data_IF_439278293421
#
_entry.id   IF_439278293421
#
_cell.length_a   1.000
_cell.length_b   1.000
_cell.length_c   1.000
_cell.angle_alpha   90.00
_cell.angle_beta   90.00
_cell.angle_gamma   90.00
#
_symmetry.space_group_name_H-M   'P 1'
#
loop_
_entity.id
_entity.type
_entity.pdbx_description
1 polymer ?
#
# COMPACT_ATOMS: atom_id res chain seq x y z
N UNK A 1 -35.04 22.60 14.22
CA UNK A 1 -34.32 22.59 12.94
C UNK A 1 -33.25 22.87 12.50
N UNK A 2 -32.04 23.20 13.96
CA UNK A 2 -30.88 23.45 13.81
C UNK A 2 -30.32 22.15 14.38
N UNK A 3 -30.35 21.71 15.03
CA UNK A 3 -29.97 20.34 15.22
C UNK A 3 -30.11 19.11 14.69
N UNK A 4 -31.38 19.31 13.81
CA UNK A 4 -31.59 17.80 12.87
C UNK A 4 -30.82 18.06 11.73
N UNK A 5 -30.24 19.64 11.61
CA UNK A 5 -29.43 19.66 10.07
C UNK A 5 -28.05 19.22 10.43
N UNK A 6 -27.63 19.55 11.57
CA UNK A 6 -26.15 18.97 12.36
C UNK A 6 -25.92 17.38 12.12
N UNK A 7 -27.03 17.09 12.85
CA UNK A 7 -27.17 15.27 13.18
C UNK A 7 -27.45 14.75 11.69
N UNK A 8 -27.77 14.66 10.66
CA UNK A 8 -27.78 14.85 9.32
C UNK A 8 -26.42 15.00 8.83
N UNK A 9 -25.32 16.03 8.82
CA UNK A 9 -24.40 16.49 8.37
C UNK A 9 -23.28 15.63 9.06
N UNK A 10 -23.33 15.64 10.34
CA UNK A 10 -22.52 14.27 11.15
C UNK A 10 -23.03 12.78 10.68
N UNK A 11 -23.56 12.22 10.63
CA UNK A 11 -24.11 10.98 10.22
C UNK A 11 -24.30 10.69 8.89
N UNK A 12 -23.99 11.64 7.79
CA UNK A 12 -23.54 11.88 6.38
C UNK A 12 -21.98 11.27 6.47
N UNK A 13 -21.62 12.56 7.23
CA UNK A 13 -20.08 12.16 7.49
C UNK A 13 -19.28 10.94 7.68
N UNK A 14 -19.85 10.48 8.96
CA UNK A 14 -19.71 9.42 9.19
C UNK A 14 -20.04 8.16 8.76
N UNK A 15 -21.06 8.11 7.95
CA UNK A 15 -21.26 6.93 7.19
C UNK A 15 -20.14 7.02 5.57
N UNK A 16 -19.52 8.02 5.34
CA UNK A 16 -18.87 8.14 4.77
C UNK A 16 -17.47 7.61 5.35
N UNK A 17 -17.66 7.49 6.53
CA UNK A 17 -16.38 7.02 7.19
C UNK A 17 -16.31 5.75 7.67
N UNK A 18 -17.23 4.78 7.04
CA UNK A 18 -17.10 3.36 7.43
C UNK A 18 -17.90 3.12 8.73
N UNK A 19 -18.70 3.59 9.26
CA UNK A 19 -18.71 3.17 10.93
C UNK A 19 -19.92 3.90 11.19
N UNK A 20 -20.84 5.08 10.23
CA UNK A 20 -21.90 5.46 10.22
C UNK A 20 -23.30 4.49 9.77
N UNK A 21 -24.52 4.58 9.85
CA UNK A 21 -25.56 3.50 9.44
C UNK A 21 -25.53 3.96 8.07
N UNK A 22 -26.15 3.44 7.50
CA UNK A 22 -26.89 3.53 6.51
C UNK A 22 -28.36 3.94 6.02
N UNK A 23 -29.05 4.35 7.09
CA UNK A 23 -30.26 4.72 7.30
C UNK A 23 -30.95 6.26 6.56
N UNK A 24 -29.75 6.65 6.71
CA UNK A 24 -30.43 7.91 5.77
C UNK A 24 -29.50 7.79 3.96
N UNK A 25 -29.09 6.80 3.63
CA UNK A 25 -29.31 6.29 2.21
C UNK A 25 -30.61 5.56 1.91
N UNK A 26 -30.87 4.57 3.20
CA UNK A 26 -32.02 3.77 3.21
C UNK A 26 -33.24 4.38 3.18
N UNK A 27 -33.59 5.87 3.85
CA UNK A 27 -34.64 6.51 3.90
C UNK A 27 -34.71 7.01 2.29
N UNK A 28 -33.99 7.65 2.16
CA UNK A 28 -33.93 8.27 0.96
C UNK A 28 -34.54 7.43 -0.38
N UNK A 29 -33.71 6.31 -0.39
CA UNK A 29 -34.18 5.35 -1.17
C UNK A 29 -35.37 4.72 -0.87
N UNK A 30 -35.65 4.44 0.39
CA UNK A 30 -37.58 4.23 0.51
C UNK A 30 -38.49 5.15 -0.01
N UNK A 31 -37.93 6.73 0.26
CA UNK A 31 -39.43 7.32 -0.27
C UNK A 31 -39.45 7.34 -1.79
N UNK A 32 -38.67 7.05 -2.53
CA UNK A 32 -39.00 7.08 -3.89
C UNK A 32 -39.34 6.00 -4.51
N UNK A 33 -39.55 4.85 -3.91
CA UNK A 33 -40.29 3.41 -4.22
C UNK A 33 -41.95 4.20 -3.93
N UNK A 34 -42.48 4.79 -3.03
CA UNK A 34 -44.17 5.07 -3.46
C UNK A 34 -44.38 6.43 -4.30
N UNK A 35 -43.38 7.19 -4.54
CA UNK A 35 -43.08 8.06 -5.35
C UNK A 35 -43.21 7.38 -6.80
N UNK A 36 -42.51 6.70 -7.50
CA UNK A 36 -42.54 5.95 -8.43
C UNK A 36 -43.73 5.05 -8.76
N UNK A 37 -43.85 4.48 -7.91
CA UNK A 37 -45.43 3.84 -7.89
C UNK A 37 -46.67 4.30 -7.93
N UNK A 38 -46.94 5.58 -7.20
CA UNK A 38 -47.74 6.38 -7.45
C UNK A 38 -47.25 6.97 -8.69
N UNK A 39 -46.60 7.37 -9.36
CA UNK A 39 -46.49 7.38 -10.78
C UNK A 39 -46.67 7.04 -11.85
N UNK A 40 -46.07 5.58 -11.64
CA UNK A 40 -46.97 4.40 -12.36
C UNK A 40 -48.40 4.53 -12.39
N UNK A 41 -49.17 4.14 -11.61
CA UNK A 41 -50.52 4.30 -11.57
C UNK A 41 -51.30 5.33 -12.25
N UNK A 42 -50.57 6.66 -11.72
CA UNK A 42 -51.26 7.55 -12.41
C UNK A 42 -50.82 7.96 -14.12
N UNK A 43 -49.75 7.71 -14.36
CA UNK A 43 -49.14 7.48 -15.61
C UNK A 43 -48.88 6.53 -16.57
N UNK A 44 -49.50 5.04 -16.26
CA UNK A 44 -48.50 4.14 -16.75
C UNK A 44 -47.68 4.08 -18.09
N UNK A 45 -48.35 5.18 -19.10
CA UNK A 45 -47.77 5.40 -20.61
C UNK A 45 -45.95 6.28 -20.57
N UNK A 46 -46.08 6.96 -18.96
CA UNK A 46 -44.81 7.50 -18.69
C UNK A 46 -43.86 6.92 -18.37
N UNK A 47 -44.00 6.03 -17.31
CA UNK A 47 -43.56 5.74 -16.31
C UNK A 47 -43.69 3.94 -15.98
N UNK A 48 -43.13 2.88 -16.58
CA UNK A 48 -42.75 2.16 -16.42
C UNK A 48 -42.66 1.03 -14.87
N UNK A 49 -43.66 0.39 -14.53
CA UNK A 49 -43.35 -0.40 -13.42
C UNK A 49 -41.77 -1.23 -12.87
N UNK A 50 -40.81 -1.09 -14.12
CA UNK A 50 -39.84 -1.52 -14.08
C UNK A 50 -38.98 -0.46 -14.00
N UNK A 51 -39.47 0.76 -13.58
CA UNK A 51 -38.67 2.18 -12.44
C UNK A 51 -38.39 1.87 -11.52
N UNK A 52 -39.21 0.41 -10.93
CA UNK A 52 -38.83 0.25 -9.28
C UNK A 52 -37.69 -0.50 -9.69
N UNK A 53 -36.66 -0.84 -10.17
CA UNK A 53 -35.10 -1.22 -11.12
C UNK A 53 -34.19 -0.42 -10.34
N UNK A 54 -34.59 1.13 -10.25
CA UNK A 54 -33.60 2.29 -10.36
C UNK A 54 -33.30 2.53 -8.59
N UNK A 55 -33.90 2.43 -7.39
CA UNK A 55 -33.81 2.26 -6.46
C UNK A 55 -32.72 1.51 -5.61
N UNK A 56 -33.53 -0.21 -6.24
CA UNK A 56 -32.82 -1.32 -5.95
C UNK A 56 -31.35 -1.34 -6.44
N UNK A 57 -30.82 -0.41 -7.90
CA UNK A 57 -29.42 -0.53 -8.27
C UNK A 57 -28.77 0.31 -7.58
N UNK A 58 -29.28 1.47 -7.38
CA UNK A 58 -29.28 2.36 -6.41
C UNK A 58 -28.46 1.84 -5.46
N UNK A 59 -29.64 0.95 -4.57
CA UNK A 59 -29.43 0.50 -3.45
C UNK A 59 -28.35 -0.82 -3.20
N UNK A 60 -27.62 -1.24 -4.33
CA UNK A 60 -26.71 -2.30 -4.62
C UNK A 60 -25.73 -1.47 -3.94
N UNK A 61 -25.23 -0.23 -4.87
CA UNK A 61 -24.29 0.61 -4.38
C UNK A 61 -23.65 0.93 -3.16
N UNK A 62 -25.42 1.76 -2.74
CA UNK A 62 -25.20 2.48 -1.37
C UNK A 62 -25.13 1.62 -0.11
N UNK A 63 -26.57 0.56 0.16
CA UNK A 63 -26.52 0.10 1.27
C UNK A 63 -26.08 -1.11 1.78
N UNK A 64 -25.97 -1.65 2.81
CA UNK A 64 -25.43 -2.40 3.43
C UNK A 64 -26.29 -4.23 2.76
N UNK A 65 -25.97 -5.43 2.75
CA UNK A 65 -26.73 -6.34 2.32
C UNK A 65 -27.86 -6.27 3.36
N UNK A 66 -28.31 -6.46 4.74
CA UNK A 66 -29.07 -6.30 5.39
C UNK A 66 -30.22 -5.10 5.09
N UNK A 67 -30.10 -4.14 4.91
CA UNK A 67 -30.89 -2.69 4.66
C UNK A 67 -31.31 -2.79 3.17
N UNK A 68 -30.66 -3.45 2.00
CA UNK A 68 -30.98 -3.76 1.35
C UNK A 68 -31.99 -4.80 0.62
N UNK A 69 -32.07 -5.88 1.62
CA UNK A 69 -33.24 -6.78 1.20
C UNK A 69 -34.31 -6.01 1.99
N UNK A 70 -34.24 -5.28 2.96
CA UNK A 70 -35.23 -4.30 3.26
C UNK A 70 -36.03 -3.21 2.20
N UNK A 71 -35.00 -2.93 1.30
CA UNK A 71 -35.48 -2.20 0.09
C UNK A 71 -36.04 -2.84 -0.98
N UNK A 72 -35.57 -4.26 -1.18
CA UNK A 72 -35.96 -5.24 -2.24
C UNK A 72 -37.28 -5.94 -1.45
N UNK A 73 -37.39 -6.04 -0.59
CA UNK A 73 -38.79 -6.42 -0.33
C UNK A 73 -40.11 -5.22 -0.07
N UNK A 74 -39.65 -3.85 0.21
CA UNK A 74 -40.38 -2.80 -0.23
C UNK A 74 -40.83 -2.86 -2.07
N UNK A 75 -40.01 -2.56 -2.65
CA UNK A 75 -39.95 -3.13 -4.39
C UNK A 75 -40.89 -3.66 -4.70
N UNK A 76 -40.75 -5.20 -3.79
CA UNK A 76 -41.41 -6.39 -4.15
C UNK A 76 -43.25 -5.81 -4.42
N UNK A 77 -43.07 -5.55 -2.54
CA UNK A 77 -44.43 -5.16 -2.49
C UNK A 77 -45.09 -3.88 -2.97
N UNK A 78 -44.70 -2.73 -3.55
CA UNK A 78 -44.90 -1.84 -4.55
C UNK A 78 -45.32 -2.57 -5.95
N UNK A 79 -44.15 -3.68 -6.59
CA UNK A 79 -44.63 -4.19 -7.75
C UNK A 79 -45.73 -4.84 -7.66
N UNK A 80 -45.83 -5.43 -6.38
CA UNK A 80 -47.54 -6.53 -6.07
C UNK A 80 -48.59 -5.77 -6.31
N UNK A 81 -48.69 -4.00 -5.47
CA UNK A 81 -49.81 -3.40 -5.72
C UNK A 81 -49.72 -3.15 -7.06
N UNK A 82 -48.82 -2.65 -7.62
CA UNK A 82 -48.95 -1.89 -9.10
C UNK A 82 -50.03 -3.68 -10.19
N UNK A 83 -49.06 -4.54 -9.96
CA UNK A 83 -49.54 -5.41 -10.44
C UNK A 83 -51.39 -5.65 -10.04
N UNK A 84 -51.51 -5.64 -9.11
CA UNK A 84 -53.31 -5.30 -8.13
C UNK A 84 -54.01 -4.11 -8.64
N UNK A 85 -53.40 -3.39 -8.71
CA UNK A 85 -54.04 -1.82 -9.26
C UNK A 85 -54.20 -1.71 -10.89
N UNK A 86 -52.92 -2.40 -11.64
CA UNK A 86 -53.16 -2.11 -13.17
C UNK A 86 -53.85 -2.90 -13.68
N UNK A 87 -54.10 -4.45 -13.03
CA UNK A 87 -55.64 -5.69 -14.07
C UNK A 87 -54.24 -6.21 -14.51
N UNK A 88 -54.86 -7.38 -15.20
CA UNK A 88 -53.91 -8.70 -15.91
C UNK A 88 -53.21 -8.02 -16.66
N UNK A 89 -51.89 -8.46 -16.95
CA UNK A 89 -50.90 -7.96 -18.05
C UNK A 89 -51.61 -8.49 -19.46
N UNK A 90 -52.95 -9.05 -19.54
CA UNK A 90 -53.22 -9.23 -21.01
C UNK A 90 -53.58 -8.14 -21.74
N UNK A 91 -54.28 -7.33 -21.07
CA UNK A 91 -55.18 -6.23 -21.42
C UNK A 91 -54.71 -4.71 -21.57
N UNK A 92 -53.19 -4.41 -22.00
CA UNK A 92 -52.43 -3.05 -21.95
C UNK A 92 -50.99 -4.07 -21.62
N UNK A 93 -50.11 -2.79 -22.64
CA UNK A 93 -49.02 -2.73 -22.14
C UNK A 93 -48.09 -2.17 -21.52
N UNK A 94 -49.18 -1.20 -20.68
CA UNK A 94 -48.54 -0.64 -19.67
C UNK A 94 -48.52 -1.18 -18.40
N UNK A 95 -49.28 -2.31 -17.81
CA UNK A 95 -48.94 -3.32 -16.83
C UNK A 95 -48.56 -4.27 -16.43
N UNK A 96 -48.32 -4.80 -15.38
CA UNK A 96 -47.12 -5.28 -14.74
C UNK A 96 -46.66 -6.84 -15.56
N UNK A 97 -45.82 -7.06 -16.39
CA UNK A 97 -45.46 -8.08 -17.37
C UNK A 97 -44.86 -9.07 -16.45
N UNK A 98 -45.00 -10.70 -16.55
CA UNK A 98 -43.83 -11.21 -16.32
C UNK A 98 -42.19 -11.10 -16.23
N UNK A 99 -41.82 -9.74 -17.75
CA UNK A 99 -40.69 -9.73 -17.89
C UNK A 99 -40.07 -8.44 -17.07
N UNK A 100 -41.30 -7.68 -16.69
CA UNK A 100 -40.76 -6.68 -15.31
C UNK A 100 -40.89 -7.40 -14.15
N UNK A 101 -41.31 -8.22 -14.28
CA UNK A 101 -40.88 -9.17 -12.69
C UNK A 101 -39.36 -9.78 -12.48
N UNK A 102 -38.71 -9.76 -13.51
CA UNK A 102 -37.91 -10.44 -13.58
C UNK A 102 -36.42 -10.14 -14.00
N UNK A 103 -37.12 -8.20 -14.68
CA UNK A 103 -36.19 -7.68 -14.64
C UNK A 103 -35.72 -7.15 -13.33
N UNK A 104 -36.97 -6.44 -12.19
CA UNK A 104 -36.70 -6.04 -11.01
C UNK A 104 -35.93 -7.18 -10.26
N UNK A 105 -36.27 -8.41 -9.56
CA UNK A 105 -35.77 -9.75 -9.21
C UNK A 105 -34.49 -9.75 -9.71
N UNK A 106 -33.91 -9.68 -11.16
CA UNK A 106 -32.41 -9.71 -11.51
C UNK A 106 -31.68 -8.78 -10.96
N UNK A 107 -32.30 -7.56 -11.06
CA UNK A 107 -31.95 -6.38 -10.25
C UNK A 107 -31.67 -6.21 -9.15
N UNK A 108 -32.26 -6.90 -8.15
CA UNK A 108 -32.23 -7.10 -7.03
C UNK A 108 -31.09 -8.38 -6.64
N UNK A 109 -30.96 -9.50 -7.19
CA UNK A 109 -29.92 -10.29 -6.79
C UNK A 109 -28.88 -9.63 -7.09
N UNK A 110 -28.47 -9.42 -8.46
CA UNK A 110 -27.39 -8.56 -8.66
C UNK A 110 -26.80 -7.33 -7.56
N UNK A 111 -27.62 -6.46 -7.37
CA UNK A 111 -27.19 -5.31 -6.26
C UNK A 111 -27.11 -6.66 -4.99
N UNK A 112 -27.93 -7.33 -4.59
CA UNK A 112 -27.48 -8.50 -3.85
C UNK A 112 -25.70 -9.15 -3.40
N UNK A 113 -26.09 -8.98 -4.89
CA UNK A 113 -24.10 -9.91 -4.77
C UNK A 113 -23.40 -8.70 -5.17
N UNK A 114 -23.56 -7.18 -5.47
CA UNK A 114 -22.73 -6.78 -5.54
C UNK A 114 -22.61 -5.93 -4.10
N UNK A 115 -23.53 -5.67 -3.33
CA UNK A 115 -23.39 -5.29 -2.27
C UNK A 115 -23.05 -6.39 -1.14
N UNK A 116 -22.60 -7.96 -1.21
CA UNK A 116 -21.64 -8.57 -0.75
C UNK A 116 -20.64 -8.68 -1.17
N UNK A 117 -20.27 -8.42 -2.24
CA UNK A 117 -18.92 -8.31 -2.98
C UNK A 117 -18.18 -7.40 -2.03
N UNK A 118 -18.54 -6.29 -2.14
CA UNK A 118 -18.69 -4.59 -1.81
C UNK A 118 -18.49 -4.76 0.04
N UNK A 119 -19.11 -5.76 0.39
CA UNK A 119 -19.28 -5.94 2.23
C UNK A 119 -17.57 -7.31 2.67
N UNK A 120 -17.31 -7.49 1.92
CA UNK A 120 -16.33 -8.99 1.88
C UNK A 120 -14.71 -8.35 1.57
N UNK A 121 -14.76 -7.36 0.44
CA UNK A 121 -13.52 -6.44 0.17
C UNK A 121 -13.61 -5.93 1.56
N UNK A 122 -14.38 -5.12 2.03
CA UNK A 122 -14.04 -4.33 3.41
C UNK A 122 -13.63 -3.15 3.03
N UNK A 123 -13.68 -2.49 1.75
CA UNK A 123 -13.21 -1.08 1.42
C UNK A 123 -14.42 -0.50 0.91
N UNK A 124 -15.06 0.49 1.85
CA UNK A 124 -15.77 1.48 1.58
C UNK A 124 -15.52 2.08 0.46
N UNK A 125 -16.31 2.31 -0.85
CA UNK A 125 -16.09 2.50 -2.18
C UNK A 125 -15.55 3.81 -2.50
N UNK A 126 -15.30 4.80 -1.45
CA UNK A 126 -15.03 6.23 -1.71
C UNK A 126 -13.76 5.90 -1.16
N UNK A 127 -13.19 5.23 -0.40
CA UNK A 127 -11.38 4.93 0.50
C UNK A 127 -10.50 3.77 -0.28
N UNK A 128 -10.90 3.21 -1.26
CA UNK A 128 -9.79 2.73 -1.99
C UNK A 128 -8.64 3.20 -1.60
N UNK A 129 -8.28 4.73 -1.88
CA UNK A 129 -6.92 4.82 -1.10
C UNK A 129 -6.69 4.92 0.08
N UNK A 130 -7.88 4.37 0.81
CA UNK A 130 -7.35 5.13 2.00
C UNK A 130 -6.79 3.41 2.65
N UNK A 131 -6.88 2.48 2.82
CA UNK A 131 -6.25 0.68 3.12
C UNK A 131 -4.96 1.24 2.38
N UNK A 132 -4.59 1.71 1.25
CA UNK A 132 -3.60 1.74 0.63
C UNK A 132 -2.39 3.19 1.15
N UNK A 133 -2.97 3.84 1.40
CA UNK A 133 -2.11 4.96 2.25
C UNK A 133 -2.46 5.17 3.41
N UNK A 134 -3.05 3.71 4.12
CA UNK A 134 -3.14 3.58 5.61
C UNK A 134 -1.99 2.35 5.83
N UNK A 135 -1.68 1.22 4.94
CA UNK A 135 -0.61 0.49 4.45
C UNK A 135 1.03 1.35 4.34
N UNK A 136 0.81 2.55 3.41
CA UNK A 136 2.17 3.64 3.04
C UNK A 136 1.91 4.31 4.61
N UNK A 137 1.74 4.80 5.39
CA UNK A 137 1.71 5.53 6.39
C UNK A 137 2.50 4.53 7.54
N UNK A 138 2.14 3.55 7.66
CA UNK A 138 2.49 2.14 8.57
C UNK A 138 3.65 1.96 7.86
N UNK A 139 4.08 1.48 6.91
CA UNK A 139 5.86 1.26 5.93
C UNK A 139 6.04 2.70 6.27
N UNK A 140 6.04 3.70 6.06
CA UNK A 140 6.55 5.20 6.07
C UNK A 140 7.21 5.25 7.73
N UNK A 141 5.93 5.17 8.42
CA UNK A 141 6.51 5.04 9.89
C UNK A 141 7.49 4.23 10.56
N UNK A 142 7.51 2.94 9.80
CA UNK A 142 8.36 1.63 10.24
C UNK A 142 9.50 2.35 9.70
N UNK A 143 9.61 2.74 8.44
CA UNK A 143 10.70 2.97 7.80
C UNK A 143 11.60 4.55 8.28
N UNK A 144 11.19 5.16 9.20
CA UNK A 144 11.84 6.34 10.03
C UNK A 144 13.17 6.11 10.03
N UNK A 145 14.22 6.83 9.86
CA UNK A 145 15.86 6.56 10.67
C UNK A 145 15.78 7.00 12.01
N UNK A 146 16.42 6.75 13.08
CA UNK A 146 16.57 6.99 14.05
C UNK A 146 17.53 8.07 14.08
N UNK A 147 17.44 9.55 15.33
CA UNK A 147 18.24 10.80 14.99
C UNK A 147 19.68 9.81 15.76
N UNK A 148 20.74 10.05 14.89
CA UNK A 148 22.42 10.23 15.05
C UNK A 148 22.79 11.07 15.78
N UNK A 149 23.84 10.68 16.28
CA UNK A 149 24.62 11.68 17.47
C UNK A 149 25.49 12.93 16.56
N UNK A 150 25.82 14.05 17.10
CA UNK A 150 26.82 15.15 15.73
C UNK A 150 27.53 14.28 15.73
N UNK A 151 27.96 14.95 14.30
CA UNK A 151 29.02 14.81 13.31
C UNK A 151 28.60 13.23 12.23
N UNK A 152 27.42 13.02 12.56
CA UNK A 152 26.81 12.06 11.80
C UNK A 152 25.42 12.59 10.51
N UNK A 153 25.04 12.50 9.14
CA UNK A 153 23.98 12.87 8.34
C UNK A 153 23.68 11.88 8.35
N UNK A 154 22.00 11.68 8.02
CA UNK A 154 21.63 10.56 7.32
C UNK A 154 20.42 11.09 6.19
N UNK A 155 19.92 10.38 5.19
CA UNK A 155 18.94 10.77 4.02
C UNK A 155 18.26 9.42 4.14
N UNK A 156 17.13 9.40 3.91
CA UNK A 156 16.13 8.51 3.43
C UNK A 156 15.68 8.61 2.53
N UNK A 157 15.23 8.07 0.85
CA UNK A 157 14.22 8.57 0.55
C UNK A 157 13.72 6.79 -0.70
N UNK A 158 12.25 7.09 -0.31
CA UNK A 158 11.48 5.88 -1.00
C UNK A 158 10.63 6.50 -1.85
N UNK A 159 10.59 5.72 -3.16
CA UNK A 159 9.30 5.92 -4.00
C UNK A 159 8.99 4.99 -4.92
N UNK A 160 7.63 4.41 -4.74
CA UNK A 160 6.55 3.40 -4.99
C UNK A 160 6.43 3.36 -6.97
N UNK A 161 6.83 2.31 -7.50
CA UNK A 161 6.54 2.15 -8.49
C UNK A 161 5.18 2.65 -9.06
N UNK A 162 4.91 2.88 -10.46
CA UNK A 162 3.56 3.44 -11.14
C UNK A 162 2.81 4.11 -10.37
N UNK A 163 2.86 4.87 -9.97
CA UNK A 163 2.37 6.03 -8.84
C UNK A 163 1.44 4.79 -7.85
N UNK A 164 1.70 4.19 -7.51
CA UNK A 164 0.86 3.41 -6.38
C UNK A 164 0.80 4.51 -4.68
N UNK A 165 0.19 3.88 -4.03
CA UNK A 165 0.36 4.65 -3.20
C UNK A 165 1.75 3.54 -2.29
N UNK A 166 2.11 2.43 -1.96
CA UNK A 166 2.70 1.65 -1.02
C UNK A 166 4.26 1.11 -1.76
N UNK A 167 4.90 0.79 -1.20
CA UNK A 167 6.20 0.63 -1.41
C UNK A 167 6.46 -0.92 -1.02
N UNK A 168 6.86 -2.08 -2.46
CA UNK A 168 7.11 -3.40 -1.90
C UNK A 168 8.48 -3.01 -0.71
N UNK A 169 9.76 -2.12 -1.18
CA UNK A 169 10.82 -1.26 -0.46
C UNK A 169 10.43 -1.22 0.98
N UNK A 170 11.41 -1.55 2.10
CA UNK A 170 10.89 -0.84 3.14
C UNK A 170 12.83 -0.64 3.93
N UNK A 171 12.67 0.31 4.67
CA UNK A 171 13.96 0.31 5.49
C UNK A 171 13.23 -0.22 6.96
N UNK A 172 14.46 -0.76 7.51
CA UNK A 172 14.32 -0.82 8.55
C UNK A 172 15.52 -0.43 9.82
N UNK A 173 15.69 1.26 10.80
CA UNK A 173 16.73 1.04 11.71
C UNK A 173 16.51 1.23 12.93
N UNK A 174 17.23 1.06 14.00
CA UNK A 174 17.73 1.23 14.96
C UNK A 174 18.55 1.35 15.94
N UNK A 175 18.89 2.21 16.45
CA UNK A 175 20.02 2.50 17.86
C UNK A 175 20.09 1.67 18.19
N UNK A 176 20.77 0.89 18.40
CA UNK A 176 21.26 -0.23 19.52
C UNK A 176 22.58 -0.49 20.09
N UNK A 177 23.06 -0.74 21.30
CA UNK A 177 23.75 -1.22 22.21
C UNK A 177 24.23 0.24 23.07
N UNK A 178 22.82 0.95 23.42
CA UNK A 178 23.20 2.02 24.31
C UNK A 178 22.91 3.28 23.24
N UNK A 179 22.48 3.00 22.23
CA UNK A 179 22.61 3.92 20.90
C UNK A 179 24.26 4.66 20.58
N UNK A 180 25.29 3.62 20.54
CA UNK A 180 26.55 3.89 19.78
C UNK A 180 26.25 2.62 18.49
N UNK A 181 25.66 1.85 18.67
CA UNK A 181 25.69 1.03 17.08
C UNK A 181 24.18 1.80 16.41
N UNK A 182 24.48 1.90 14.87
CA UNK A 182 23.09 2.10 14.14
C UNK A 182 23.49 0.60 13.76
N UNK A 183 22.02 0.05 13.58
CA UNK A 183 21.48 -0.94 12.97
C UNK A 183 20.54 -0.50 11.86
N UNK A 184 20.85 -0.76 10.42
CA UNK A 184 20.10 -0.41 9.54
C UNK A 184 19.17 -1.46 8.33
N UNK A 185 18.63 -1.56 7.89
CA UNK A 185 18.09 -2.89 7.46
C UNK A 185 17.13 -2.39 5.86
N UNK A 186 17.71 -2.30 4.66
CA UNK A 186 16.92 -2.20 3.67
C UNK A 186 16.52 -3.36 2.79
N UNK A 187 15.07 -3.63 2.78
CA UNK A 187 14.82 -5.09 2.52
C UNK A 187 13.90 -4.21 0.31
N UNK A 188 14.25 -5.25 -0.07
CA UNK A 188 13.01 -5.22 -1.40
C UNK A 188 12.39 -6.75 -1.18
N UNK A 189 11.02 -6.39 -1.42
CA UNK A 189 10.02 -8.07 -1.29
C UNK A 189 9.99 -7.95 -2.80
N UNK A 190 9.91 -9.54 -3.01
CA UNK A 190 9.49 -9.83 -4.35
C UNK A 190 7.66 -9.75 -4.80
N UNK A 191 7.27 -9.16 -5.84
CA UNK A 191 6.46 -9.43 -6.42
C UNK A 191 5.78 -8.09 -6.84
N UNK A 192 4.51 -7.84 -7.28
CA UNK A 192 4.11 -6.02 -7.31
C UNK A 192 2.36 -6.14 -6.61
N UNK A 193 2.30 -4.98 -6.70
CA UNK A 193 1.11 -4.58 -6.16
C UNK A 193 0.52 -5.11 -4.61
N UNK A 194 -0.60 -5.10 -4.74
CA UNK A 194 -1.35 -5.16 -2.90
C UNK A 194 -0.64 -6.34 -2.06
N UNK A 195 -0.13 -7.57 -2.97
CA UNK A 195 0.65 -8.48 -1.84
C UNK A 195 1.85 -8.66 -1.49
N UNK A 196 2.11 -7.62 -2.11
CA UNK A 196 3.82 -7.19 -1.88
C UNK A 196 4.10 -5.88 -0.84
N UNK A 197 3.00 -4.99 -1.38
CA UNK A 197 2.77 -4.23 0.20
C UNK A 197 2.12 -4.74 1.58
N UNK A 198 1.38 -5.72 1.54
CA UNK A 198 1.09 -6.68 2.49
C UNK A 198 2.24 -7.24 3.06
N UNK A 199 3.17 -7.84 2.52
CA UNK A 199 4.42 -8.48 2.63
C UNK A 199 5.29 -7.56 3.84
N UNK A 200 5.31 -6.75 2.64
CA UNK A 200 6.18 -5.76 3.21
C UNK A 200 5.91 -4.76 4.41
N UNK A 201 4.67 -4.47 4.98
CA UNK A 201 4.43 -4.40 6.18
C UNK A 201 4.21 -5.20 7.23
N UNK A 202 4.20 -6.59 6.66
CA UNK A 202 4.13 -8.13 7.93
C UNK A 202 6.51 -7.98 7.79
N UNK A 203 6.91 -7.97 6.84
CA UNK A 203 8.85 -7.85 7.08
C UNK A 203 8.74 -6.80 8.05
N UNK A 204 8.26 -5.39 7.60
CA UNK A 204 9.07 -4.28 8.54
C UNK A 204 9.11 -4.78 9.91
N UNK A 205 7.44 -4.51 10.44
CA UNK A 205 7.12 -5.42 11.57
C UNK A 205 8.05 -6.21 11.94
N UNK A 206 8.17 -7.05 11.69
CA UNK A 206 8.75 -8.43 12.48
C UNK A 206 10.63 -8.30 12.04
N UNK A 207 11.06 -7.52 10.87
CA UNK A 207 12.36 -6.81 11.32
C UNK A 207 12.89 -5.96 12.34
N UNK A 208 11.95 -4.59 12.12
CA UNK A 208 12.07 -3.82 13.51
C UNK A 208 11.77 -4.75 14.70
N UNK A 209 11.44 -5.70 14.81
CA UNK A 209 11.37 -6.64 16.20
C UNK A 209 12.81 -7.42 16.63
N UNK A 210 13.57 -7.46 15.55
CA UNK A 210 14.52 -8.31 15.43
C UNK A 210 15.91 -7.96 15.46
N UNK A 211 15.99 -6.77 15.04
CA UNK A 211 16.70 -5.86 15.06
C UNK A 211 17.20 -5.20 16.37
N UNK A 212 18.09 -5.04 17.05
CA UNK A 212 18.96 -5.25 18.50
C UNK A 212 18.85 -5.91 19.26
N UNK A 213 17.59 -7.08 19.10
CA UNK A 213 17.22 -7.97 19.93
C UNK A 213 18.17 -9.27 19.58
N UNK A 214 19.04 -9.44 18.32
CA UNK A 214 19.90 -10.80 17.51
C UNK A 214 21.55 -9.78 18.02
N UNK A 215 22.40 -10.62 17.89
CA UNK A 215 23.65 -10.71 17.36
C UNK A 215 23.99 -10.48 15.77
N UNK A 216 24.16 -9.09 15.18
CA UNK A 216 24.38 -8.79 13.81
C UNK A 216 24.45 -9.95 13.06
N UNK A 217 25.39 -10.86 13.13
CA UNK A 217 25.51 -11.88 12.48
C UNK A 217 23.93 -13.01 12.04
N UNK A 218 23.19 -13.05 13.36
CA UNK A 218 22.50 -13.72 13.51
C UNK A 218 20.96 -13.56 12.70
N UNK A 219 20.83 -12.29 12.51
CA UNK A 219 19.74 -11.19 12.07
C UNK A 219 19.24 -12.00 10.99
N UNK A 220 19.79 -11.95 9.65
CA UNK A 220 19.38 -12.56 8.10
C UNK A 220 19.23 -13.72 8.21
N UNK A 221 19.85 -14.82 9.17
CA UNK A 221 19.59 -16.10 9.03
C UNK A 221 17.74 -15.98 9.96
N UNK A 222 17.63 -15.61 11.03
CA UNK A 222 16.52 -15.85 11.54
C UNK A 222 15.64 -14.53 10.86
N UNK A 223 15.50 -13.59 9.92
CA UNK A 223 14.94 -13.18 8.87
C UNK A 223 14.37 -14.39 8.10
N UNK A 224 15.65 -14.78 7.52
CA UNK A 224 15.20 -16.10 6.76
C UNK A 224 14.30 -16.88 6.76
N UNK A 225 14.41 -17.34 8.20
CA UNK A 225 13.58 -18.52 8.62
C UNK A 225 11.97 -18.26 9.13
N UNK A 226 12.11 -16.62 9.23
CA UNK A 226 10.88 -15.87 9.15
C UNK A 226 9.52 -16.29 8.07
N UNK A 227 10.57 -15.44 6.77
CA UNK A 227 10.21 -15.88 5.57
C UNK A 227 9.50 -17.38 5.24
N UNK A 228 10.30 -17.87 5.44
CA UNK A 228 10.01 -19.84 4.93
C UNK A 228 9.19 -20.48 6.01
N UNK A 229 8.65 -19.49 7.01
CA UNK A 229 7.35 -19.89 7.85
C UNK A 229 6.51 -19.55 7.76
N UNK A 230 6.76 -18.39 6.33
CA UNK A 230 4.92 -17.81 6.16
C UNK A 230 4.77 -19.00 4.66
N UNK A 231 5.09 -19.12 4.16
CA UNK A 231 4.74 -20.43 3.01
C UNK A 231 3.97 -19.51 1.74
N UNK A 232 4.79 -18.49 1.52
CA UNK A 232 3.96 -17.91 0.67
C UNK A 232 4.54 -18.29 -0.47
N UNK A 233 3.59 -18.69 -2.15
CA UNK A 233 4.07 -19.47 -3.30
C UNK A 233 4.31 -18.63 -4.42
N UNK A 234 5.16 -17.34 -4.03
CA UNK A 234 5.73 -16.43 -4.54
C UNK A 234 6.62 -15.48 -3.35
N UNK A 235 7.37 -15.72 -2.57
CA UNK A 235 8.05 -14.74 -1.67
C UNK A 235 9.28 -15.19 -1.18
N UNK A 236 9.92 -14.68 -1.88
CA UNK A 236 11.17 -14.18 -1.68
C UNK A 236 11.83 -12.54 -1.28
N UNK A 237 12.97 -12.39 -0.16
CA UNK A 237 13.45 -10.78 -0.10
C UNK A 237 14.75 -10.52 -0.87
N UNK A 238 14.95 -9.39 -1.25
CA UNK A 238 16.72 -9.22 -1.16
C UNK A 238 16.90 -8.59 0.36
N UNK A 239 17.96 -8.22 0.66
CA UNK A 239 17.91 -7.75 2.05
C UNK A 239 19.83 -7.38 2.30
N UNK A 240 19.66 -5.95 2.86
CA UNK A 240 21.26 -5.43 2.85
C UNK A 240 20.99 -5.18 4.38
N UNK A 241 21.90 -5.84 5.63
CA UNK A 241 21.82 -5.04 6.70
C UNK A 241 23.70 -4.71 7.38
N UNK A 242 23.32 -3.47 7.42
CA UNK A 242 24.25 -2.65 8.04
C UNK A 242 24.04 -2.33 9.46
N UNK A 243 25.71 -2.99 10.27
CA UNK A 243 25.95 -2.63 11.62
C UNK A 243 26.71 -1.77 11.51
N UNK A 244 26.85 -0.25 12.03
CA UNK A 244 27.61 0.66 12.13
C UNK A 244 28.16 1.47 13.56
N UNK A 245 29.44 1.45 14.21
CA UNK A 245 29.78 1.84 15.50
C UNK A 245 29.70 3.37 14.94
N UNK A 246 28.73 3.93 15.98
CA UNK A 246 28.64 5.74 15.54
C UNK A 246 29.88 6.13 16.19
N UNK A 247 30.52 5.61 16.89
CA UNK A 247 31.99 6.31 17.65
C UNK A 247 33.04 6.19 16.88
N UNK A 248 33.93 4.92 16.58
CA UNK A 248 34.47 4.42 15.54
C UNK A 248 34.60 5.18 14.00
N UNK A 249 33.50 4.67 13.70
CA UNK A 249 32.87 4.65 12.17
C UNK A 249 33.02 3.32 11.78
N UNK A 250 33.22 2.41 12.38
CA UNK A 250 33.85 1.26 11.80
C UNK A 250 32.14 0.55 11.29
N UNK A 251 32.46 -0.66 10.29
CA UNK A 251 31.03 -0.84 10.03
C UNK A 251 31.06 -2.32 9.35
N UNK A 252 30.02 -3.40 9.64
CA UNK A 252 30.13 -4.61 9.02
C UNK A 252 28.71 -4.24 8.22
N UNK A 253 28.61 -4.88 7.02
CA UNK A 253 27.54 -5.32 6.10
C UNK A 253 27.17 -6.55 5.59
N UNK A 254 25.75 -7.14 5.94
CA UNK A 254 25.05 -8.01 5.62
C UNK A 254 24.38 -8.09 4.19
N UNK A 255 24.62 -9.32 3.76
CA UNK A 255 23.71 -8.93 2.36
C UNK A 255 23.19 -10.17 1.89
N UNK A 256 21.92 -10.52 1.56
CA UNK A 256 20.88 -11.30 1.24
C UNK A 256 20.32 -11.20 -0.58
N UNK A 257 20.92 -11.33 -1.42
CA UNK A 257 21.19 -11.14 -2.60
C UNK A 257 20.62 -9.88 -3.19
N UNK A 258 21.22 -8.94 -2.67
CA UNK A 258 21.08 -7.66 -2.74
C UNK A 258 22.11 -6.99 -3.07
N UNK A 259 21.94 -5.81 -3.81
CA UNK A 259 22.89 -5.02 -4.52
C UNK A 259 23.78 -4.34 -3.72
N UNK A 260 25.24 -4.33 -3.97
CA UNK A 260 26.16 -4.13 -3.30
C UNK A 260 26.40 -2.56 -2.83
N UNK A 261 26.74 -2.43 -1.56
CA UNK A 261 26.69 -1.11 -0.87
C UNK A 261 27.53 -0.48 -1.42
N UNK A 262 27.76 1.72 -1.52
CA UNK A 262 28.90 1.59 -2.37
C UNK A 262 28.85 3.06 -1.31
N UNK A 263 30.74 3.00 -0.99
CA UNK A 263 31.44 3.74 -0.23
C UNK A 263 31.94 5.06 -0.93
N UNK A 264 31.56 6.04 -0.18
CA UNK A 264 32.76 7.36 -1.31
C UNK A 264 33.16 7.74 -0.18
N UNK A 265 35.15 7.49 -0.69
CA UNK A 265 35.96 7.66 0.30
C UNK A 265 36.56 9.02 0.07
N UNK A 266 36.21 10.15 0.73
CA UNK A 266 36.16 11.26 0.75
C UNK A 266 37.98 12.15 1.15
N UNK A 267 39.19 11.16 0.69
CA UNK A 267 40.12 11.52 0.87
C UNK A 267 40.78 11.38 -0.73
N UNK A 268 40.36 10.33 -1.59
CA UNK A 268 40.53 10.07 -3.06
C UNK A 268 39.36 10.75 -3.46
N UNK A 269 38.34 10.35 -3.35
CA UNK A 269 37.08 11.06 -4.26
C UNK A 269 36.75 9.94 -5.03
N UNK A 270 36.98 8.64 -4.66
CA UNK A 270 36.49 7.48 -5.63
C UNK A 270 35.74 6.51 -4.47
N UNK A 271 34.88 5.96 -5.46
CA UNK A 271 33.59 5.52 -4.78
C UNK A 271 34.10 3.66 -4.99
N UNK A 272 33.51 2.96 -4.02
CA UNK A 272 34.06 1.34 -3.81
C UNK A 272 32.94 0.89 -3.63
N UNK A 273 32.76 -0.42 -4.47
CA UNK A 273 31.87 -1.20 -4.49
C UNK A 273 32.27 -2.04 -2.66
N UNK A 274 31.07 -2.09 -1.96
CA UNK A 274 31.07 -3.27 -0.83
C UNK A 274 30.20 -4.24 -0.95
N UNK A 275 30.02 -4.80 -1.80
CA UNK A 275 29.55 -6.21 -2.09
C UNK A 275 29.34 -7.36 -1.19
N UNK A 276 28.39 -7.74 -0.35
CA UNK A 276 28.20 -9.04 0.43
C UNK A 276 27.71 -10.39 -0.09
N UNK A 277 27.80 -11.34 0.19
CA UNK A 277 27.80 -12.56 -0.22
C UNK A 277 26.68 -13.11 0.65
N UNK A 278 25.56 -13.65 -0.18
CA UNK A 278 24.59 -14.53 0.42
C UNK A 278 23.28 -14.21 -0.43
N UNK A 279 22.48 -15.93 -0.17
CA UNK A 279 21.35 -16.30 -1.02
C UNK A 279 20.17 -15.20 -0.95
N UNK A 280 19.15 -15.01 -1.58
CA UNK A 280 17.96 -14.45 -1.21
C UNK A 280 17.05 -15.23 -0.06
N UNK A 281 16.98 -14.16 0.67
CA UNK A 281 15.92 -14.86 1.99
C UNK A 281 14.46 -15.48 1.51
N UNK A 282 14.30 -16.15 2.27
CA UNK A 282 13.15 -17.23 1.66
C UNK A 282 13.19 -18.22 0.69
N UNK A 283 14.47 -18.34 0.46
CA UNK A 283 14.73 -19.29 -0.51
C UNK A 283 14.85 -20.85 -0.26
N UNK A 284 16.00 -21.38 0.51
CA UNK A 284 16.24 -22.18 1.26
C UNK A 284 16.82 -22.44 3.17
N UNK A 285 16.74 -22.69 3.63
CA UNK A 285 17.20 -23.00 5.05
C UNK A 285 18.37 -23.33 5.11
N UNK A 286 19.01 -22.70 6.34
CA UNK A 286 20.36 -23.09 6.53
C UNK A 286 21.44 -21.94 6.05
N UNK A 287 20.64 -21.45 5.20
CA UNK A 287 21.65 -19.83 4.46
C UNK A 287 22.43 -19.30 5.59
N UNK A 288 23.64 -18.89 5.06
CA UNK A 288 24.99 -18.62 5.42
C UNK A 288 25.31 -16.90 5.00
N UNK A 289 25.33 -15.76 6.02
CA UNK A 289 25.72 -14.25 5.49
C UNK A 289 26.76 -14.06 5.93
N UNK A 290 27.95 -13.87 5.36
CA UNK A 290 28.96 -13.18 5.48
C UNK A 290 28.66 -11.74 5.57
N UNK A 291 30.15 -10.83 6.57
CA UNK A 291 30.44 -9.45 6.61
C UNK A 291 30.91 -9.52 5.71
N UNK A 292 30.74 -8.11 5.28
CA UNK A 292 32.01 -7.05 4.69
C UNK A 292 32.25 -5.74 5.72
N UNK A 293 33.54 -6.10 5.89
CA UNK A 293 33.87 -5.05 7.19
C UNK A 293 34.41 -3.69 6.31
N UNK A 294 34.24 -2.56 6.69
CA UNK A 294 35.05 -1.28 6.33
C UNK A 294 34.63 -0.43 7.47
N UNK A 295 35.16 1.06 7.36
CA UNK A 295 35.36 1.99 7.72
C UNK A 295 34.74 3.39 7.35
N UNK A 296 33.78 4.17 8.00
CA UNK A 296 33.69 5.65 7.29
C UNK A 296 34.63 6.60 8.41
N UNK A 297 35.57 6.94 7.61
CA UNK A 297 36.14 8.27 7.96
C UNK A 297 35.29 9.25 8.01
N UNK A 298 36.00 10.45 8.80
CA UNK A 298 35.10 11.82 8.56
C UNK A 298 35.46 12.23 7.04
N UNK A 299 34.31 12.26 6.18
CA UNK A 299 34.25 12.78 4.93
C UNK A 299 33.29 11.88 4.38
N UNK A 300 33.63 10.57 4.42
CA UNK A 300 32.97 9.09 4.15
C UNK A 300 31.49 9.66 3.64
N UNK A 301 30.95 8.96 2.92
CA UNK A 301 29.57 8.31 2.63
C UNK A 301 29.39 7.24 2.09
N UNK A 302 28.84 6.50 2.76
CA UNK A 302 27.89 5.13 2.14
C UNK A 302 26.68 5.23 1.88
N UNK A 303 26.18 4.74 0.91
CA UNK A 303 24.58 4.50 0.13
C UNK A 303 24.39 3.19 0.12
N UNK A 304 23.36 2.71 0.38
CA UNK A 304 22.16 1.50 0.33
C UNK A 304 21.13 2.11 -0.81
N UNK A 305 20.85 0.94 -1.53
CA UNK A 305 19.49 1.51 -2.28
C UNK A 305 19.56 -0.37 -2.82
N UNK A 306 17.93 -0.24 -3.50
CA UNK A 306 17.57 -1.46 -4.38
C UNK A 306 18.07 -1.41 -5.39
N UNK A 307 17.51 -2.45 -6.37
CA UNK A 307 17.43 -2.65 -7.57
C UNK A 307 17.14 -2.01 -8.43
N UNK A 308 15.88 -1.72 -8.32
CA UNK A 308 15.00 -0.68 -8.86
C UNK A 308 15.62 1.22 -9.03
N UNK A 309 16.44 1.18 -8.34
CA UNK A 309 17.04 2.54 -8.66
C UNK A 309 18.16 2.80 -9.61
N UNK A 310 19.05 1.37 -9.82
CA UNK A 310 20.03 1.13 -10.83
C UNK A 310 19.66 -0.16 -11.86
N UNK A 311 18.64 -0.78 -11.86
CA UNK A 311 18.22 -1.93 -12.83
C UNK A 311 17.02 -0.82 -13.91
N UNK A 312 17.42 -1.58 -14.99
CA UNK A 312 16.11 -1.13 -15.86
C UNK A 312 16.37 -2.21 -17.32
N UNK A 313 14.39 -2.13 -17.89
CA UNK A 313 14.50 -3.08 -18.92
C UNK A 313 15.65 -3.19 -20.19
N UNK A 314 16.18 -2.00 -20.31
CA UNK A 314 17.09 -1.73 -21.27
C UNK A 314 19.05 -1.73 -20.79
N UNK A 315 19.05 -1.67 -19.63
CA UNK A 315 20.41 -1.58 -18.88
C UNK A 315 20.72 -2.22 -17.90
N UNK A 316 22.27 -2.86 -17.85
CA UNK A 316 22.56 -3.80 -16.60
C UNK A 316 22.69 -2.78 -15.59
N UNK A 317 22.74 -3.72 -14.26
CA UNK A 317 22.93 -2.91 -12.77
C UNK A 317 24.38 -2.33 -12.83
N UNK A 318 25.35 -2.75 -13.30
CA UNK A 318 26.59 -1.73 -13.36
C UNK A 318 26.51 -0.92 -13.96
N UNK A 319 25.68 -0.21 -15.45
CA UNK A 319 25.71 1.04 -16.00
C UNK A 319 24.45 1.71 -14.90
N UNK A 320 24.08 1.29 -14.62
CA UNK A 320 22.74 1.88 -12.92
C UNK A 320 23.85 2.49 -12.17
N UNK A 321 24.90 1.91 -11.61
CA UNK A 321 25.29 1.91 -10.10
C UNK A 321 26.78 3.28 -10.94
N UNK A 322 26.94 2.88 -11.90
CA UNK A 322 27.94 4.03 -12.93
C UNK A 322 27.49 5.46 -13.16
N UNK A 323 26.23 5.64 -13.08
CA UNK A 323 25.37 6.61 -13.43
C UNK A 323 24.68 7.42 -12.15
N UNK A 324 24.21 6.45 -11.54
CA UNK A 324 24.62 6.73 -9.84
C UNK A 324 25.26 7.33 -9.03
N UNK A 325 26.70 6.90 -9.45
CA UNK A 325 28.02 7.23 -8.86
C UNK A 325 28.15 8.96 -9.36
N UNK A 326 28.13 8.37 -10.39
CA UNK A 326 28.09 10.04 -11.46
C UNK A 326 27.39 11.11 -10.99
N UNK A 327 26.16 11.01 -10.49
CA UNK A 327 25.20 12.19 -10.14
C UNK A 327 25.34 12.11 -8.69
N UNK A 328 25.70 10.89 -8.38
CA UNK A 328 26.12 11.72 -6.59
C UNK A 328 27.48 12.43 -6.98
N UNK A 329 28.35 12.54 -7.29
CA UNK A 329 29.75 13.27 -7.87
C UNK A 329 29.68 14.73 -7.32
N UNK A 330 27.72 14.87 -8.09
CA UNK A 330 27.65 16.76 -7.83
C UNK A 330 27.46 16.99 -6.43
N UNK A 331 27.65 16.21 -5.50
CA UNK A 331 27.20 16.07 -4.04
C UNK A 331 28.42 16.42 -3.25
N UNK A 332 29.52 15.82 -3.64
CA UNK A 332 30.81 15.80 -3.00
C UNK A 332 31.48 17.30 -2.32
N UNK A 333 30.94 18.12 -3.18
CA UNK A 333 31.36 19.48 -2.97
C UNK A 333 30.43 20.12 -1.79
N UNK A 334 29.20 19.88 -2.26
CA UNK A 334 28.05 20.65 -1.24
C UNK A 334 27.41 20.15 0.09
N UNK A 335 28.03 18.87 0.13
CA UNK A 335 27.15 18.18 0.50
C UNK A 335 26.61 17.34 0.02
N UNK A 336 25.81 16.19 1.04
CA UNK A 336 24.82 14.81 0.72
C UNK A 336 23.30 15.63 1.43
N UNK A 337 23.04 16.82 1.83
CA UNK A 337 22.18 17.52 2.46
C UNK A 337 20.76 17.51 1.07
N UNK A 338 20.05 17.05 1.42
CA UNK A 338 19.18 16.83 0.40
C UNK A 338 19.06 15.92 -1.00
N UNK A 339 20.18 14.92 -0.82
CA UNK A 339 20.50 14.65 -2.25
C UNK A 339 19.60 13.16 -2.59
N UNK A 340 19.48 12.45 -1.49
CA UNK A 340 18.50 11.60 -1.64
C UNK A 340 17.79 11.53 -2.58
N UNK A 341 16.95 12.19 -2.09
CA UNK A 341 15.34 12.55 -3.61
C UNK A 341 15.86 12.96 -4.73
N UNK A 342 16.75 13.40 -4.47
CA UNK A 342 17.13 13.92 -6.13
C UNK A 342 17.82 12.70 -6.85
N UNK A 343 18.50 11.76 -6.21
CA UNK A 343 19.32 11.12 -6.68
C UNK A 343 18.51 9.94 -6.97
N UNK A 344 17.09 9.47 -6.37
CA UNK A 344 16.39 8.60 -6.94
C UNK A 344 15.82 9.11 -8.45
N UNK A 345 15.45 10.69 -8.08
CA UNK A 345 14.46 11.41 -9.60
C UNK A 345 15.69 11.39 -11.09
N UNK A 346 16.97 11.51 -10.68
CA UNK A 346 17.80 11.69 -11.34
C UNK A 346 18.20 9.92 -12.24
N UNK A 347 18.16 9.22 -11.63
CA UNK A 347 18.86 7.95 -12.05
C UNK A 347 17.92 7.19 -12.46
N UNK A 348 16.58 7.19 -12.04
CA UNK A 348 15.44 6.26 -12.50
C UNK A 348 13.86 6.89 -13.05
N UNK A 349 14.13 8.33 -13.35
CA UNK A 349 12.94 8.82 -13.87
C UNK A 349 12.02 7.99 -14.87
N UNK A 350 12.29 6.92 -15.68
CA UNK A 350 11.83 6.76 -16.54
C UNK A 350 11.08 4.75 -16.22
N UNK A 351 11.91 4.05 -14.75
CA UNK A 351 11.77 2.61 -14.23
C UNK A 351 10.52 2.71 -13.06
N UNK A 352 9.85 1.89 -14.33
CA UNK A 352 8.51 1.17 -13.38
C UNK A 352 8.52 0.69 -12.15
N UNK A 353 9.53 0.71 -11.04
CA UNK A 353 10.12 -0.05 -10.17
C UNK A 353 9.98 0.72 -8.83
N UNK A 354 9.93 0.05 -7.53
CA UNK A 354 9.96 0.47 -6.24
C UNK A 354 11.69 0.88 -6.04
N UNK A 355 11.56 2.13 -5.48
CA UNK A 355 13.37 2.69 -5.01
C UNK A 355 13.52 3.03 -3.83
N UNK A 356 14.45 2.69 -3.08
CA UNK A 356 15.12 3.67 -2.10
C UNK A 356 16.17 3.09 -2.04
N UNK A 357 16.72 4.35 -1.39
CA UNK A 357 18.30 5.16 -1.09
C UNK A 357 18.31 5.63 -0.13
N UNK A 358 18.76 5.03 0.62
CA UNK A 358 19.74 5.35 2.00
C UNK A 358 21.36 5.93 2.03
N UNK A 359 21.64 7.11 2.59
CA UNK A 359 22.43 7.85 2.82
C UNK A 359 23.04 8.02 4.13
N UNK A 360 24.47 7.22 4.38
CA UNK A 360 24.71 7.77 5.45
C UNK A 360 26.36 8.52 5.22
N UNK A 361 26.44 9.76 5.81
CA UNK A 361 27.37 10.21 6.16
C UNK A 361 28.35 10.49 7.64
N UNK A 362 29.98 10.64 7.60
CA UNK A 362 30.53 11.13 8.72
C UNK A 362 31.04 12.92 8.01
N UNK A 363 30.30 13.45 9.05
CA UNK A 363 30.80 15.26 8.81
C UNK A 363 32.01 15.25 9.14
N UNK A 364 33.41 16.28 8.37
CA UNK A 364 34.31 16.12 8.29
C UNK A 364 34.94 16.93 9.70
#
# INVERSE_FOLDING_TARGET
MHRARIGLRKSGVDYFRGDGSDWIALAGLLLTIPAITLATVVSPVWIDPAALALPIVAGGLLLRPSSLLGLYATAAGALIIEALTLGPYLDGPARVTPGTVLVVAACGFFGLILAQFRARVGVPWRRGGTMLFDLRERIRVQSSLPRLPQGWHREMALRPAGGQSFSGDFVVAARTHGGRTLEAVLTDVSGKGMDAGSRALLLSGAFGGLLGSLPPHAFLPAANGYLLRQDWDEGFATSIHLVLDLESGDYEIYSAGHPPALQLHAGSGQWEEKSGEGPLLGVYDGAEFDAVKGSLAPGDVLMLFTDGLVEASDRDIAEGIDRLTGEADRYVSTGFEGAAWHLIEACAKDVNDDRALLLLSRRA
#
